data_IF_502804785303
#
_entry.id   IF_502804785303
#
_cell.length_a   1.000
_cell.length_b   1.000
_cell.length_c   1.000
_cell.angle_alpha   90.00
_cell.angle_beta   90.00
_cell.angle_gamma   90.00
#
_symmetry.space_group_name_H-M   'P 1'
#
loop_
_entity.id
_entity.type
_entity.pdbx_description
1 polymer ?
#
# COMPACT_ATOMS: atom_id res chain seq x y z
N UNK A 1 1.76 -65.41 21.40
CA UNK A 1 1.31 -64.26 21.13
C UNK A 1 0.93 -63.12 21.74
N UNK A 2 1.84 -61.92 22.01
CA UNK A 2 1.54 -60.79 22.68
C UNK A 2 2.48 -59.39 22.52
N UNK A 3 2.93 -59.20 21.49
CA UNK A 3 3.74 -57.92 21.44
C UNK A 3 2.82 -57.09 20.80
N UNK A 4 2.28 -55.87 21.33
CA UNK A 4 1.67 -54.58 20.68
C UNK A 4 1.28 -53.62 21.48
N UNK A 5 2.65 -53.46 22.62
CA UNK A 5 2.30 -52.36 22.98
C UNK A 5 3.13 -51.36 23.95
N UNK A 6 3.92 -51.17 22.99
CA UNK A 6 5.45 -50.48 22.94
C UNK A 6 5.78 -49.35 22.13
N UNK A 7 4.65 -48.57 21.21
CA UNK A 7 5.04 -47.42 20.24
C UNK A 7 4.08 -46.64 20.71
N UNK A 8 3.69 -46.32 22.21
CA UNK A 8 2.95 -45.13 22.06
C UNK A 8 4.07 -44.16 23.07
N UNK A 9 4.72 -43.05 22.59
CA UNK A 9 5.08 -41.86 23.35
C UNK A 9 6.40 -41.24 23.13
N UNK A 10 6.79 -41.42 21.25
CA UNK A 10 7.87 -40.41 20.82
C UNK A 10 7.52 -39.68 19.42
N UNK A 11 6.11 -39.84 19.16
CA UNK A 11 5.74 -38.73 18.08
C UNK A 11 5.04 -37.83 18.20
N UNK A 12 5.15 -36.73 19.29
CA UNK A 12 4.13 -36.40 19.64
C UNK A 12 5.00 -34.81 20.09
N UNK A 13 6.27 -34.34 19.45
CA UNK A 13 7.15 -33.24 19.61
C UNK A 13 7.96 -32.64 18.12
N UNK A 14 6.80 -32.26 17.10
CA UNK A 14 7.66 -31.77 16.30
C UNK A 14 6.04 -30.95 15.64
N UNK A 15 5.64 -30.39 16.43
CA UNK A 15 4.09 -29.96 15.64
C UNK A 15 4.20 -28.02 16.23
N UNK A 16 5.15 -27.54 16.82
CA UNK A 16 4.73 -26.62 17.25
C UNK A 16 6.37 -25.31 17.11
N UNK A 17 6.96 -24.99 16.14
CA UNK A 17 8.32 -23.65 16.24
C UNK A 17 8.28 -23.53 15.26
N UNK A 18 7.35 -23.59 13.80
CA UNK A 18 7.87 -22.68 12.94
C UNK A 18 5.88 -21.86 12.06
N UNK A 19 6.26 -20.52 13.27
CA UNK A 19 5.55 -19.50 12.86
C UNK A 19 5.30 -18.78 13.39
N UNK A 20 6.77 -17.59 12.97
CA UNK A 20 6.03 -16.35 13.11
C UNK A 20 7.11 -15.19 12.79
N UNK A 21 7.51 -15.12 11.44
CA UNK A 21 8.48 -13.91 10.98
C UNK A 21 7.97 -13.37 9.65
N UNK A 22 6.67 -12.93 9.44
CA UNK A 22 6.58 -12.59 8.24
C UNK A 22 5.20 -11.25 8.56
N UNK A 23 5.69 -10.11 8.97
CA UNK A 23 4.49 -9.15 9.46
C UNK A 23 5.32 -7.41 9.14
N UNK A 24 6.16 -7.44 8.81
CA UNK A 24 7.06 -5.53 9.03
C UNK A 24 6.66 -4.93 7.32
N UNK A 25 6.06 -6.08 6.24
CA UNK A 25 5.88 -5.09 5.14
C UNK A 25 4.52 -4.35 4.79
N UNK A 26 3.26 -4.77 5.82
CA UNK A 26 2.25 -4.08 5.87
C UNK A 26 2.06 -2.85 6.43
N UNK A 27 3.14 -2.66 6.94
CA UNK A 27 2.62 -1.11 8.01
C UNK A 27 3.43 -0.06 7.14
N UNK A 28 4.27 -0.40 6.22
CA UNK A 28 5.19 0.57 5.67
C UNK A 28 4.22 0.83 4.22
N UNK A 29 3.47 0.22 4.03
CA UNK A 29 2.55 0.00 2.75
C UNK A 29 1.50 0.95 3.31
N UNK A 30 0.90 0.81 4.42
CA UNK A 30 -0.20 1.21 5.17
C UNK A 30 -0.11 3.07 5.23
N UNK A 31 1.26 3.29 5.76
CA UNK A 31 1.73 4.22 5.92
C UNK A 31 2.02 5.55 4.80
N UNK A 32 2.08 4.53 3.83
CA UNK A 32 2.84 5.61 2.48
C UNK A 32 1.02 6.00 1.55
N UNK A 33 0.11 4.84 1.71
CA UNK A 33 -1.55 4.98 1.34
C UNK A 33 -2.16 6.08 1.95
N UNK A 34 -1.44 6.49 3.27
CA UNK A 34 -1.89 7.17 4.03
C UNK A 34 -1.54 8.48 3.55
N UNK A 35 -0.71 8.85 3.38
CA UNK A 35 0.43 9.91 2.88
C UNK A 35 -0.06 10.43 2.01
N UNK A 36 -0.26 9.47 0.95
CA UNK A 36 -0.70 9.36 -0.50
C UNK A 36 -2.37 10.29 -0.86
N UNK A 37 -2.90 9.98 0.09
CA UNK A 37 -4.51 9.89 0.85
C UNK A 37 -4.30 11.13 1.31
N UNK A 38 -3.03 12.06 1.96
CA UNK A 38 -3.34 13.18 3.08
C UNK A 38 -3.02 14.05 1.55
N UNK A 39 -2.20 13.99 0.56
CA UNK A 39 -1.77 15.01 -0.02
C UNK A 39 -2.37 14.72 -1.08
N UNK A 40 -3.55 14.00 -1.91
CA UNK A 40 -4.58 14.01 -3.07
C UNK A 40 -5.87 14.51 -2.29
N UNK A 41 -6.32 14.65 -0.90
CA UNK A 41 -7.03 15.47 -0.03
C UNK A 41 -6.23 16.92 0.05
N UNK A 42 -6.03 17.33 0.54
CA UNK A 42 -5.09 18.64 0.38
C UNK A 42 -4.94 19.18 -1.57
N UNK A 43 -5.09 18.49 -2.33
CA UNK A 43 -4.70 18.77 -3.46
C UNK A 43 -6.40 19.04 -3.94
N UNK A 44 -7.20 17.98 -3.66
CA UNK A 44 -9.09 18.14 -3.58
C UNK A 44 -9.27 19.68 -2.67
N UNK A 45 -8.94 19.71 -1.32
CA UNK A 45 -9.21 20.77 -0.46
C UNK A 45 -9.00 22.75 -1.53
N UNK A 46 -7.97 22.29 -2.33
CA UNK A 46 -7.35 23.23 -2.91
C UNK A 46 -8.15 23.57 -3.85
N UNK A 47 -8.41 22.70 -4.36
CA UNK A 47 -8.93 23.06 -6.23
C UNK A 47 -7.97 22.87 -7.30
N UNK A 48 -6.49 22.34 -6.87
CA UNK A 48 -5.21 22.38 -7.51
C UNK A 48 -4.55 20.89 -7.81
N UNK A 49 -3.94 20.53 -9.16
CA UNK A 49 -3.55 19.41 -8.85
C UNK A 49 -1.97 20.05 -9.22
N UNK A 50 -0.68 19.56 -8.25
CA UNK A 50 0.43 20.15 -8.08
C UNK A 50 0.94 18.64 -6.67
N UNK A 51 2.13 18.79 -7.36
CA UNK A 51 3.25 18.15 -5.77
C UNK A 51 2.87 19.18 -5.08
N UNK A 52 2.68 18.56 -3.19
CA UNK A 52 2.24 19.01 -2.43
C UNK A 52 2.88 19.04 -1.53
N UNK A 53 4.65 18.68 -1.34
CA UNK A 53 5.91 18.69 -1.09
C UNK A 53 5.25 17.68 0.60
N UNK A 54 6.62 17.92 1.12
CA UNK A 54 6.06 16.89 2.61
C UNK A 54 6.90 15.86 2.49
N UNK A 55 6.31 14.90 3.17
CA UNK A 55 6.64 13.76 3.43
C UNK A 55 6.65 12.74 2.35
N UNK A 56 7.46 11.70 1.95
CA UNK A 56 7.02 10.76 1.03
C UNK A 56 7.40 9.29 1.36
N UNK A 57 6.72 9.22 2.59
CA UNK A 57 6.76 8.15 3.12
C UNK A 57 8.38 7.16 3.08
N UNK A 58 8.44 6.07 2.34
CA UNK A 58 9.20 5.28 2.18
C UNK A 58 9.88 5.37 0.18
N UNK A 59 9.21 6.41 -0.11
CA UNK A 59 9.02 6.46 -1.82
C UNK A 59 10.20 7.29 -2.00
N UNK A 60 10.48 7.36 -3.38
CA UNK A 60 11.64 8.21 -3.78
C UNK A 60 11.12 9.15 -4.99
N UNK A 61 9.55 8.62 -5.44
CA UNK A 61 9.04 9.98 -6.83
C UNK A 61 7.54 9.59 -6.52
N UNK A 62 6.89 10.79 -6.97
CA UNK A 62 5.80 11.06 -6.33
C UNK A 62 5.08 11.56 -7.70
N UNK A 63 3.90 10.88 -8.11
CA UNK A 63 3.27 11.35 -9.19
C UNK A 63 1.96 11.56 -8.82
N UNK A 64 1.70 12.89 -9.85
CA UNK A 64 -0.26 13.73 -9.45
C UNK A 64 -0.80 13.43 -10.26
N UNK A 65 -2.23 13.50 -10.56
CA UNK A 65 -3.09 13.29 -11.01
C UNK A 65 -4.10 13.72 -11.04
N UNK A 66 -5.14 13.96 -12.62
CA UNK A 66 -6.54 14.40 -12.03
C UNK A 66 -7.23 14.22 -13.22
N UNK A 67 -8.49 13.98 -12.76
CA UNK A 67 -9.39 13.40 -14.02
C UNK A 67 -11.19 14.40 -13.30
N UNK A 68 -11.84 14.29 -14.39
CA UNK A 68 -13.26 14.89 -14.44
C UNK A 68 -13.63 13.90 -14.22
N UNK A 69 -13.46 12.46 -15.29
CA UNK A 69 -13.98 11.51 -15.26
C UNK A 69 -14.01 10.16 -14.33
N UNK A 70 -12.68 10.11 -13.74
CA UNK A 70 -13.20 8.97 -13.04
C UNK A 70 -11.66 8.82 -12.12
N UNK A 71 -12.12 8.02 -10.86
CA UNK A 71 -10.34 8.12 -10.13
C UNK A 71 -9.81 7.02 -10.54
N UNK A 72 -10.18 6.47 -11.38
CA UNK A 72 -9.06 4.86 -11.70
C UNK A 72 -8.41 6.27 -13.00
N UNK A 73 -9.05 7.03 -13.83
CA UNK A 73 -8.73 7.91 -14.63
C UNK A 73 -7.50 9.01 -14.23
N UNK A 74 -7.64 9.37 -12.82
CA UNK A 74 -6.63 10.37 -12.24
C UNK A 74 -5.05 9.73 -11.87
N UNK A 75 -5.65 8.06 -11.13
CA UNK A 75 -4.55 7.78 -11.12
C UNK A 75 -3.57 6.98 -12.68
N UNK A 76 -4.04 6.97 -13.25
CA UNK A 76 -3.56 6.35 -14.74
C UNK A 76 -3.14 7.76 -15.62
N UNK A 77 -3.46 8.63 -14.85
CA UNK A 77 -2.68 10.23 -15.09
C UNK A 77 -1.25 10.66 -14.81
N UNK A 78 -1.24 10.11 -13.64
CA UNK A 78 0.16 10.49 -12.81
C UNK A 78 1.48 9.85 -13.73
N UNK A 79 2.39 10.72 -13.92
CA UNK A 79 3.63 10.84 -14.61
C UNK A 79 4.50 9.54 -14.62
N UNK A 80 4.25 8.61 -13.25
CA UNK A 80 5.04 7.15 -13.45
C UNK A 80 4.08 6.06 -13.39
N UNK A 81 2.92 6.54 -13.86
CA UNK A 81 1.68 5.44 -14.02
C UNK A 81 2.45 3.76 -14.81
N UNK A 82 2.66 3.20 -14.63
CA UNK A 82 2.79 1.80 -15.02
C UNK A 82 4.41 2.24 -15.43
N UNK A 83 5.12 2.72 -15.30
CA UNK A 83 6.23 3.15 -15.18
C UNK A 83 7.68 2.55 -14.26
N UNK A 84 7.13 2.69 -13.16
CA UNK A 84 7.39 2.22 -11.36
C UNK A 84 6.47 1.69 -10.67
N UNK A 85 7.32 1.15 -9.72
CA UNK A 85 6.24 0.38 -8.61
C UNK A 85 5.74 1.03 -7.54
N UNK A 86 4.42 1.43 -7.97
CA UNK A 86 3.47 2.04 -6.94
C UNK A 86 3.58 1.50 -5.29
N UNK A 87 3.78 2.26 -4.62
CA UNK A 87 4.24 1.69 -3.23
C UNK A 87 2.89 2.81 -2.15
N UNK A 88 2.12 3.68 -2.56
CA UNK A 88 0.96 4.43 -1.89
C UNK A 88 0.27 4.88 -2.98
N UNK A 89 -1.15 4.71 -3.11
CA UNK A 89 -1.96 5.40 -4.38
C UNK A 89 -3.06 5.95 -3.25
N UNK A 90 -3.04 7.78 -3.49
CA UNK A 90 -4.15 8.14 -3.10
C UNK A 90 -4.96 8.69 -3.88
N UNK A 91 -6.56 8.85 -3.49
CA UNK A 91 -7.55 9.89 -4.35
C UNK A 91 -8.32 10.36 -3.55
N UNK A 92 -8.84 11.71 -3.97
CA UNK A 92 -9.86 12.68 -3.48
C UNK A 92 -10.81 12.89 -4.62
N UNK A 93 -11.74 13.32 -4.12
CA UNK A 93 -12.61 13.94 -4.32
C UNK A 93 -12.48 15.20 -4.44
N UNK A 94 -12.31 16.09 -5.49
CA UNK A 94 -12.20 17.57 -5.17
C UNK A 94 -13.69 18.09 -5.72
N UNK A 95 -14.54 19.71 -5.75
CA UNK A 95 -15.36 20.30 -6.66
C UNK A 95 -14.94 19.89 -8.02
N UNK A 96 -13.80 20.17 -8.61
CA UNK A 96 -13.47 20.06 -10.05
C UNK A 96 -13.47 18.66 -10.92
N UNK A 97 -12.95 17.64 -9.72
CA UNK A 97 -12.46 16.42 -9.91
C UNK A 97 -12.19 15.52 -8.98
N UNK A 98 -11.58 14.31 -9.44
CA UNK A 98 -10.90 13.22 -8.91
C UNK A 98 -9.16 13.93 -8.93
N UNK A 99 -8.76 13.97 -7.70
CA UNK A 99 -7.21 14.68 -7.17
C UNK A 99 -6.63 12.86 -7.38
N UNK A 100 -5.42 12.84 -7.74
CA UNK A 100 -4.53 11.51 -7.78
C UNK A 100 -2.78 12.16 -7.02
N UNK A 101 -2.75 11.16 -5.95
CA UNK A 101 -1.18 10.93 -5.43
C UNK A 101 -0.69 9.60 -5.37
N UNK A 102 0.41 9.08 -6.26
CA UNK A 102 0.88 7.69 -6.27
C UNK A 102 2.94 8.03 -6.02
N UNK A 103 2.67 7.08 -4.62
CA UNK A 103 4.28 7.44 -4.49
C UNK A 103 4.56 5.75 -5.04
N UNK A 104 6.24 6.10 -5.49
CA UNK A 104 6.61 5.25 -6.53
C UNK A 104 7.89 4.58 -5.47
N UNK A 105 8.23 3.62 -6.02
CA UNK A 105 10.15 3.14 -6.29
C UNK A 105 10.71 3.23 -7.53
#
# INVERSE_FOLDING_TARGET
MRRTQLQRSVLALALGFLGLVMATADSAAACDHCIAKQKAQQQASEGRCRHVGGSMGSAQFEGVGFSTVSADHAIASCCYWGQRTAVGIGVARGRNGWYATVLYR
#
